data_IF_578583556313
#
_entry.id   IF_578583556313
#
_cell.length_a   1.000
_cell.length_b   1.000
_cell.length_c   1.000
_cell.angle_alpha   90.00
_cell.angle_beta   90.00
_cell.angle_gamma   90.00
#
_symmetry.space_group_name_H-M   'P 1'
#
loop_
_entity.id
_entity.type
_entity.pdbx_description
1 polymer ?
#
# COMPACT_ATOMS: atom_id res chain seq x y z
N UNK A 1 -22.66 13.20 -15.33
CA UNK A 1 -22.39 13.24 -13.57
C UNK A 1 -21.67 11.85 -13.43
N UNK A 2 -21.61 10.77 -13.58
CA UNK A 2 -21.27 9.48 -13.32
C UNK A 2 -20.05 9.52 -13.66
N UNK A 3 -19.32 10.10 -14.39
CA UNK A 3 -18.02 9.86 -15.25
C UNK A 3 -17.47 10.75 -14.21
N UNK A 4 -17.84 11.95 -14.03
CA UNK A 4 -17.00 13.17 -13.60
C UNK A 4 -17.35 12.71 -11.84
N UNK A 5 -17.80 11.87 -11.03
CA UNK A 5 -17.51 11.64 -9.98
C UNK A 5 -16.89 10.05 -10.10
N UNK A 6 -16.61 9.30 -10.88
CA UNK A 6 -15.72 8.29 -10.66
C UNK A 6 -14.54 8.66 -11.40
N UNK A 7 -14.41 9.86 -11.58
CA UNK A 7 -12.76 10.38 -12.02
C UNK A 7 -12.31 11.26 -10.89
N UNK A 8 -13.42 11.80 -10.29
CA UNK A 8 -12.76 12.21 -9.18
C UNK A 8 -12.27 11.29 -7.80
N UNK A 9 -13.14 10.22 -7.74
CA UNK A 9 -13.15 8.96 -6.56
C UNK A 9 -10.92 8.35 -7.49
N UNK A 10 -10.97 8.17 -8.41
CA UNK A 10 -9.72 8.11 -8.94
C UNK A 10 -8.52 9.18 -8.56
N UNK A 11 -8.54 10.79 -8.79
CA UNK A 11 -7.99 11.40 -8.75
C UNK A 11 -7.52 11.35 -7.26
N UNK A 12 -8.52 11.44 -6.58
CA UNK A 12 -8.37 11.60 -4.86
C UNK A 12 -7.93 9.82 -4.32
N UNK A 13 -7.66 8.70 -5.03
CA UNK A 13 -6.88 7.93 -4.34
C UNK A 13 -5.87 8.42 -3.46
N UNK A 14 -5.97 7.95 -2.44
CA UNK A 14 -4.75 8.29 -1.27
C UNK A 14 -3.65 7.43 -1.99
N UNK A 15 -2.14 7.76 -2.14
CA UNK A 15 -1.07 7.13 -1.86
C UNK A 15 -0.26 7.02 -0.03
N UNK A 16 0.07 5.48 -0.16
CA UNK A 16 0.20 5.59 1.13
C UNK A 16 1.66 4.89 0.38
N UNK A 17 2.91 5.52 1.37
CA UNK A 17 4.55 5.41 0.92
C UNK A 17 5.11 5.15 1.98
N UNK A 18 6.17 4.07 1.71
CA UNK A 18 6.96 3.19 2.78
C UNK A 18 7.82 4.20 2.73
N UNK A 19 8.39 4.92 3.93
CA UNK A 19 9.30 5.80 4.18
C UNK A 19 10.58 5.62 3.67
N UNK A 20 11.23 4.85 3.59
CA UNK A 20 12.00 3.92 3.43
C UNK A 20 12.48 3.21 2.77
N UNK A 21 13.43 3.14 1.93
CA UNK A 21 14.02 2.43 0.77
C UNK A 21 14.10 0.92 1.25
N UNK A 22 13.18 -0.53 0.98
CA UNK A 22 13.65 -1.49 1.24
C UNK A 22 15.13 -2.14 0.22
N UNK A 23 15.89 -2.49 1.44
CA UNK A 23 16.56 -3.47 0.31
C UNK A 23 16.39 -4.26 -0.58
N UNK A 24 17.39 -4.92 -1.38
CA UNK A 24 16.95 -6.58 -1.60
C UNK A 24 16.88 -7.56 -0.84
N UNK A 25 16.30 -8.27 -0.43
CA UNK A 25 15.67 -9.51 0.46
C UNK A 25 16.08 -8.91 1.63
N UNK A 26 15.49 -7.87 1.74
CA UNK A 26 15.04 -7.05 2.85
C UNK A 26 13.61 -6.62 2.96
N UNK A 27 13.18 -5.90 4.07
CA UNK A 27 11.53 -5.52 4.19
C UNK A 27 11.27 -4.06 4.16
N UNK A 28 10.05 -3.77 4.23
CA UNK A 28 9.44 -2.58 4.21
C UNK A 28 8.39 -2.38 4.59
N UNK A 29 7.80 -1.56 5.70
CA UNK A 29 6.67 -0.92 6.39
C UNK A 29 5.69 -0.03 6.11
N UNK A 30 4.60 -0.32 6.49
CA UNK A 30 4.08 1.36 6.06
C UNK A 30 3.27 1.13 7.05
N UNK A 31 2.90 2.24 7.91
CA UNK A 31 2.03 2.21 8.98
C UNK A 31 0.68 2.88 8.72
N UNK A 32 -0.34 2.83 8.72
CA UNK A 32 -1.79 3.81 8.45
C UNK A 32 -2.92 3.67 9.68
N UNK A 33 -4.09 4.39 9.23
CA UNK A 33 -5.26 3.82 10.47
C UNK A 33 -6.45 3.98 9.05
N UNK A 34 -7.21 3.03 10.06
CA UNK A 34 -8.48 2.68 8.66
C UNK A 34 -9.56 3.23 9.61
N UNK A 35 -10.81 4.09 9.15
CA UNK A 35 -11.47 4.45 9.67
C UNK A 35 -12.73 4.32 9.34
N UNK A 36 -13.55 4.28 10.62
CA UNK A 36 -15.04 3.69 9.84
C UNK A 36 -16.49 5.00 9.81
N UNK A 37 -16.39 5.57 9.01
CA UNK A 37 -17.36 7.03 9.10
C UNK A 37 -18.81 6.96 9.14
N UNK A 38 -19.02 5.03 8.56
CA UNK A 38 -20.46 4.82 8.59
C UNK A 38 -20.93 4.88 9.93
N UNK A 39 -22.35 4.61 10.15
CA UNK A 39 -23.43 4.59 11.18
C UNK A 39 -23.39 2.95 12.07
N UNK A 40 -22.75 2.00 11.02
CA UNK A 40 -23.08 0.75 11.77
C UNK A 40 -21.77 0.40 11.88
N UNK A 41 -21.47 -0.79 12.60
CA UNK A 41 -19.84 -1.65 12.76
C UNK A 41 -19.53 -1.99 11.14
N UNK A 42 -18.28 -2.16 10.95
CA UNK A 42 -17.77 -2.92 9.84
C UNK A 42 -17.07 -3.88 10.13
N UNK A 43 -17.42 -4.83 8.96
CA UNK A 43 -16.21 -6.27 9.36
C UNK A 43 -15.41 -5.99 8.04
N UNK A 44 -13.82 -5.45 7.95
CA UNK A 44 -12.89 -5.36 6.97
C UNK A 44 -11.95 -6.57 6.52
N UNK A 45 -12.02 -6.58 5.32
CA UNK A 45 -10.94 -7.76 5.32
C UNK A 45 -10.21 -6.60 4.10
N UNK A 46 -9.13 -7.49 3.30
CA UNK A 46 -8.33 -6.47 2.63
C UNK A 46 -7.76 -7.44 0.94
N UNK A 47 -7.63 -6.93 0.24
CA UNK A 47 -7.07 -7.47 -1.49
C UNK A 47 -6.16 -6.57 -1.74
N UNK A 48 -5.23 -7.17 -2.14
CA UNK A 48 -4.37 -5.71 -3.41
C UNK A 48 -3.74 -7.03 -4.21
N UNK A 49 -3.10 -6.17 -5.23
CA UNK A 49 -2.88 -6.34 -6.19
C UNK A 49 -0.93 -6.76 -6.55
N UNK A 50 -0.36 -7.76 -7.31
CA UNK A 50 0.95 -7.66 -7.62
C UNK A 50 1.75 -6.53 -7.04
N UNK A 51 2.90 -6.34 -6.60
CA UNK A 51 3.11 -4.70 -7.28
C UNK A 51 4.46 -4.78 -8.12
N UNK A 52 4.33 -3.48 -8.63
CA UNK A 52 4.44 -3.51 -10.34
C UNK A 52 5.63 -2.01 -10.25
N UNK A 53 6.75 -1.99 -10.69
CA UNK A 53 7.53 -0.63 -10.99
C UNK A 53 7.88 -1.21 -12.71
N UNK A 54 8.02 -0.05 -12.90
CA UNK A 54 8.35 0.17 -14.50
C UNK A 54 10.50 0.07 -14.47
N UNK A 55 10.35 -0.54 -15.55
CA UNK A 55 9.87 -1.21 -16.71
C UNK A 55 9.56 -2.71 -16.60
N UNK A 56 10.07 -3.27 -16.02
CA UNK A 56 9.36 -4.67 -15.70
C UNK A 56 9.83 -5.24 -14.40
N UNK A 57 9.56 -4.58 -13.46
CA UNK A 57 9.65 -4.95 -12.15
C UNK A 57 8.34 -5.20 -11.45
N UNK A 58 8.77 -6.73 -11.01
CA UNK A 58 7.02 -7.34 -10.39
C UNK A 58 7.53 -7.99 -8.94
N UNK A 59 6.90 -7.60 -8.05
CA UNK A 59 6.35 -8.34 -6.96
C UNK A 59 5.11 -8.80 -6.56
N UNK A 60 5.49 -10.61 -6.51
CA UNK A 60 4.30 -11.38 -6.02
C UNK A 60 3.28 -10.71 -4.86
N UNK A 61 1.83 -10.24 -4.78
CA UNK A 61 1.17 -10.16 -3.63
C UNK A 61 1.30 -11.19 -2.59
N UNK A 62 1.49 -12.14 -2.79
CA UNK A 62 2.10 -12.81 -1.28
C UNK A 62 2.77 -12.43 -0.72
N UNK A 63 3.82 -11.14 -1.16
CA UNK A 63 4.59 -11.17 -0.20
C UNK A 63 4.76 -9.78 0.23
N UNK A 64 3.37 -9.18 0.39
CA UNK A 64 2.66 -8.23 1.05
C UNK A 64 1.75 -8.89 2.29
N UNK A 65 2.25 -8.31 3.43
CA UNK A 65 1.08 -8.54 4.22
C UNK A 65 0.48 -7.35 5.10
N UNK A 66 -1.01 -7.68 5.48
CA UNK A 66 -1.55 -6.76 6.20
C UNK A 66 -1.99 -7.45 7.32
N UNK A 67 -1.81 -6.51 8.66
CA UNK A 67 -1.97 -6.69 9.92
C UNK A 67 -2.95 -5.80 10.96
N UNK A 68 -4.49 -6.04 11.66
CA UNK A 68 -4.45 -7.43 11.33
C UNK A 68 -5.08 -7.02 9.54
N UNK A 69 -5.44 -8.91 9.39
CA UNK A 69 -5.84 -9.21 7.96
C UNK A 69 -7.13 -8.84 8.20
N UNK A 70 -7.80 -9.12 9.02
CA UNK A 70 -9.50 -8.98 9.38
C UNK A 70 -9.72 -8.36 10.55
N UNK A 71 -10.38 -7.34 10.37
CA UNK A 71 -10.79 -6.41 11.41
C UNK A 71 -12.36 -6.30 11.80
N UNK A 72 -13.00 -5.96 12.85
CA UNK A 72 -14.36 -5.14 12.80
C UNK A 72 -14.07 -3.67 13.57
N UNK A 73 -14.35 -2.82 12.57
CA UNK A 73 -14.60 -1.49 13.48
C UNK A 73 -15.59 -1.14 13.53
N UNK A 74 -15.97 -0.23 15.18
CA UNK A 74 -17.19 -0.01 15.13
C UNK A 74 -17.32 1.88 14.76
N UNK A 75 -18.55 1.65 14.40
CA UNK A 75 -19.05 3.55 13.86
C UNK A 75 -17.95 4.09 14.38
N UNK A 76 -17.30 5.51 14.02
CA UNK A 76 -16.64 6.61 14.25
C UNK A 76 -15.06 5.73 15.05
N UNK A 77 -14.96 4.57 14.95
CA UNK A 77 -13.59 4.06 15.64
C UNK A 77 -12.35 3.81 14.38
N UNK A 78 -11.06 4.12 14.80
CA UNK A 78 -10.01 3.65 13.85
C UNK A 78 -9.52 2.94 14.34
N UNK A 79 -8.78 1.86 13.35
CA UNK A 79 -7.74 0.94 13.69
C UNK A 79 -6.34 0.97 12.66
N UNK A 80 -5.30 0.93 13.64
CA UNK A 80 -4.05 0.82 13.08
C UNK A 80 -3.66 -0.24 12.09
N UNK A 81 -3.27 0.10 11.26
CA UNK A 81 -2.75 -0.96 10.00
C UNK A 81 -1.23 -1.06 10.09
N UNK A 82 -0.83 -2.12 10.01
CA UNK A 82 1.18 -2.32 9.16
C UNK A 82 0.79 -3.42 8.06
N UNK A 83 1.33 -2.34 7.28
CA UNK A 83 1.66 -3.43 6.00
C UNK A 83 2.98 -3.06 5.60
N UNK A 84 3.68 -4.58 5.66
CA UNK A 84 4.84 -5.46 5.51
C UNK A 84 5.12 -5.57 4.18
N UNK A 85 5.98 -5.27 3.34
CA UNK A 85 6.73 -6.47 2.29
C UNK A 85 8.01 -6.74 2.23
N UNK A 86 8.14 -8.34 2.44
CA UNK A 86 9.28 -8.90 2.13
C UNK A 86 9.75 -8.78 0.53
N UNK A 87 10.59 -8.01 0.62
CA UNK A 87 11.33 -8.24 -0.83
C UNK A 87 12.40 -9.25 -1.32
N UNK A 88 11.73 -10.15 -2.10
CA UNK A 88 12.64 -11.15 -3.00
C UNK A 88 13.76 -10.59 -3.57
N UNK A 89 15.26 -11.65 -3.09
CA UNK A 89 16.46 -11.58 -3.47
C UNK A 89 16.84 -10.82 -5.07
N UNK A 90 15.97 -11.48 -5.46
CA UNK A 90 16.33 -11.24 -7.22
C UNK A 90 15.36 -10.26 -7.39
N UNK A 91 14.12 -9.34 -7.03
CA UNK A 91 13.59 -8.09 -7.00
C UNK A 91 14.22 -7.28 -7.87
N UNK A 92 14.21 -6.64 -8.79
CA UNK A 92 14.67 -5.52 -9.46
C UNK A 92 14.53 -4.32 -9.09
N UNK A 93 15.29 -3.35 -8.51
CA UNK A 93 15.19 -2.07 -8.26
C UNK A 93 14.36 -1.26 -8.82
N UNK A 94 13.40 -0.38 -7.83
CA UNK A 94 12.47 0.31 -8.05
C UNK A 94 11.21 1.11 -7.45
N UNK A 95 10.43 1.54 -7.86
CA UNK A 95 9.70 1.86 -7.20
C UNK A 95 7.98 1.25 -7.60
N UNK A 96 7.68 0.75 -6.50
CA UNK A 96 6.57 -0.71 -7.02
C UNK A 96 5.63 -0.05 -6.32
N UNK A 97 4.48 0.03 -7.09
CA UNK A 97 2.83 0.23 -6.76
C UNK A 97 1.85 -0.62 -6.61
N UNK A 98 0.91 -1.03 -6.13
CA UNK A 98 -0.03 -2.17 -5.30
C UNK A 98 -1.34 -1.38 -5.21
N UNK A 99 -2.44 -1.81 -5.74
CA UNK A 99 -3.57 -1.51 -5.05
C UNK A 99 -4.03 -2.07 -4.29
N UNK A 100 -4.30 -1.29 -2.83
CA UNK A 100 -5.13 -2.22 -2.20
C UNK A 100 -6.97 -1.62 -1.88
N UNK A 101 -7.46 -2.50 -1.13
CA UNK A 101 -8.82 -2.30 -1.54
C UNK A 101 -9.34 -2.88 -0.57
N UNK A 102 -10.17 -1.91 0.50
CA UNK A 102 -10.86 -3.03 1.67
C UNK A 102 -12.29 -3.50 1.08
N UNK A 103 -12.65 -4.53 1.89
CA UNK A 103 -13.64 -5.25 1.51
C UNK A 103 -14.85 -4.64 2.84
N UNK A 104 -15.89 -4.29 2.37
CA UNK A 104 -16.36 -4.28 3.93
C UNK A 104 -16.62 -2.79 4.23
N UNK A 105 -16.06 -2.18 3.41
CA UNK A 105 -16.36 -0.40 3.47
C UNK A 105 -16.20 0.02 2.12
N UNK A 106 -16.98 0.36 1.43
CA UNK A 106 -17.14 0.88 -0.35
C UNK A 106 -16.45 1.88 -0.42
N UNK A 107 -15.66 1.49 -1.53
CA UNK A 107 -15.30 2.86 -1.85
C UNK A 107 -13.44 3.19 -1.29
N UNK A 108 -13.50 2.40 -0.42
CA UNK A 108 -12.02 2.66 0.73
C UNK A 108 -11.05 2.21 -0.23
N UNK A 109 -9.97 2.64 -1.14
CA UNK A 109 -9.20 2.01 -1.90
C UNK A 109 -7.69 3.01 -1.25
N UNK A 110 -6.48 2.45 -1.86
CA UNK A 110 -5.32 3.28 -1.84
C UNK A 110 -4.15 2.81 -2.32
N UNK A 111 -3.55 3.41 -3.27
CA UNK A 111 -2.02 3.36 -3.83
C UNK A 111 -1.17 2.86 -2.83
N UNK A 112 -0.41 1.69 -2.99
CA UNK A 112 1.34 1.54 -2.33
C UNK A 112 2.30 1.62 -3.04
N UNK A 113 2.96 2.27 -2.29
CA UNK A 113 4.10 2.57 -2.75
C UNK A 113 5.31 2.24 -2.16
N UNK A 114 6.27 1.54 -2.92
CA UNK A 114 7.46 0.73 -1.88
C UNK A 114 8.42 1.12 -2.43
N UNK A 115 9.51 2.35 -2.38
CA UNK A 115 10.69 2.07 -3.05
C UNK A 115 11.80 0.90 -2.85
N UNK A 116 12.00 0.06 -3.38
CA UNK A 116 13.12 -1.34 -3.51
C UNK A 116 14.43 -1.07 -3.85
N UNK A 117 15.50 -1.06 -3.44
CA UNK A 117 16.97 -1.12 -3.88
C UNK A 117 17.45 0.25 -4.23
N UNK A 118 16.64 1.49 -3.81
CA UNK A 118 17.18 2.15 -4.08
C UNK A 118 18.07 3.46 -3.30
N UNK A 119 18.25 2.71 -2.10
CA UNK A 119 19.34 3.60 -1.25
C UNK A 119 20.44 3.72 -1.35
N UNK A 120 21.24 2.71 -2.33
CA UNK A 120 22.49 3.61 -3.13
C UNK A 120 22.21 4.21 -4.28
N UNK A 121 21.36 4.75 -4.73
CA UNK A 121 21.35 6.06 -5.41
C UNK A 121 21.05 6.98 -5.44
N UNK A 122 20.31 7.43 -3.64
CA UNK A 122 20.63 8.12 -2.63
C UNK A 122 21.13 8.62 -2.24
N UNK A 123 22.60 7.24 -1.69
CA UNK A 123 23.57 7.79 -1.43
C UNK A 123 24.46 8.50 -1.91
N UNK A 124 24.51 7.95 -3.85
CA UNK A 124 25.37 8.18 -4.53
C UNK A 124 25.00 9.81 -4.63
N UNK A 125 24.07 9.52 -4.48
CA UNK A 125 23.74 11.55 -5.14
C UNK A 125 23.63 12.10 -4.00
N UNK A 126 23.98 11.79 -2.61
CA UNK A 126 24.40 12.76 -1.47
C UNK A 126 26.18 12.89 -1.47
N UNK A 127 26.55 11.93 -1.84
CA UNK A 127 27.60 11.59 -2.07
C UNK A 127 28.71 12.84 -2.45
N UNK A 128 27.86 13.47 -3.79
CA UNK A 128 28.44 14.09 -4.79
C UNK A 128 28.55 15.47 -4.76
#
# INVERSE_FOLDING_TARGET
YAADHARQTIESLPVLRARRSAPLGGAAEIHTRLRNDGPTPAEVGFVWSDLVAEPDGRIDAGSLRLLPGRVRVPPGACVDLAIGLEVPDDARPGLYHALLQATGLLGLRALLTFPVGLERWGRALTAV
#
